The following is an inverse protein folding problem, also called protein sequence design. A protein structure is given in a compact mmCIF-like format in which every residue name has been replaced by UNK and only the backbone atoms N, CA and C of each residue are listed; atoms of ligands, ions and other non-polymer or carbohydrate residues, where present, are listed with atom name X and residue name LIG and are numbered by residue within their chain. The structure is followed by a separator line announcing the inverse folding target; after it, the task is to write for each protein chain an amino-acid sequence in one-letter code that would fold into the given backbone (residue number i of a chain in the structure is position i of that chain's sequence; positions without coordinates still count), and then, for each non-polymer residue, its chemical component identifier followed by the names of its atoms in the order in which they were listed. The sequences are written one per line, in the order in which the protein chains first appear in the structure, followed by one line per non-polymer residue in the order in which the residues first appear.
data_IF_020176552270
#
_entry.id   IF_020176552270
#
_cell.length_a   1.000
_cell.length_b   1.000
_cell.length_c   1.000
_cell.angle_alpha   90.00
_cell.angle_beta   90.00
_cell.angle_gamma   90.00
#
_symmetry.space_group_name_H-M   'P 1'
#
loop_
_entity.id
_entity.type
_entity.pdbx_description
1 polymer ?
#
# COMPACT_ATOMS: atom_id res chain seq x y z
N UNK A 1 -3.03 -16.30 -23.17
CA UNK A 1 -1.89 -15.32 -22.57
C UNK A 1 -2.15 -14.48 -21.41
N UNK A 2 -1.66 -14.39 -20.60
CA UNK A 2 -1.76 -14.15 -18.94
C UNK A 2 -2.63 -12.44 -19.22
N UNK A 3 -3.76 -12.40 -18.79
CA UNK A 3 -3.96 -10.74 -19.04
C UNK A 3 -3.32 -9.97 -17.49
N UNK A 4 -2.28 -9.54 -17.22
CA UNK A 4 -0.92 -9.38 -17.11
C UNK A 4 -1.34 -9.06 -15.59
N UNK A 5 -0.54 -9.78 -14.75
CA UNK A 5 -0.63 -9.97 -13.05
C UNK A 5 0.14 -8.35 -12.58
N UNK A 6 1.24 -7.85 -13.51
CA UNK A 6 2.15 -7.21 -13.72
C UNK A 6 1.75 -5.75 -13.02
N UNK A 7 0.53 -5.42 -13.32
CA UNK A 7 -0.45 -4.21 -12.90
C UNK A 7 -0.82 -4.45 -11.42
N UNK A 8 -0.91 -5.11 -11.12
CA UNK A 8 -1.66 -5.79 -9.48
C UNK A 8 -0.06 -5.43 -8.65
N UNK A 9 0.82 -6.21 -9.42
CA UNK A 9 1.96 -6.72 -8.79
C UNK A 9 2.72 -4.95 -8.56
N UNK A 10 2.64 -4.35 -9.11
CA UNK A 10 3.49 -2.78 -9.54
C UNK A 10 2.52 -2.15 -8.50
N UNK A 11 1.02 -2.45 -8.42
CA UNK A 11 0.33 -1.30 -7.32
C UNK A 11 0.22 -1.95 -5.97
N UNK A 12 0.85 -3.14 -5.62
CA UNK A 12 1.01 -3.60 -4.60
C UNK A 12 2.63 -3.20 -3.99
N UNK A 13 3.57 -2.74 -5.13
CA UNK A 13 4.46 -2.30 -4.31
C UNK A 13 5.02 -0.88 -4.44
N UNK A 14 3.72 0.02 -5.28
CA UNK A 14 4.10 1.04 -4.80
C UNK A 14 2.95 2.23 -4.12
N UNK A 15 1.73 1.67 -4.46
CA UNK A 15 0.87 2.03 -3.87
C UNK A 15 0.12 1.83 -2.55
N UNK A 16 0.73 -0.03 -2.38
CA UNK A 16 0.05 0.05 -0.95
C UNK A 16 1.36 -0.53 -0.18
N UNK A 17 2.50 -0.75 -0.76
CA UNK A 17 3.53 -1.07 0.44
C UNK A 17 4.42 0.03 0.19
N UNK A 18 4.43 1.07 0.11
CA UNK A 18 4.91 2.55 -0.08
C UNK A 18 5.05 2.85 1.14
N UNK A 19 5.96 3.60 1.73
CA UNK A 19 6.31 3.91 3.06
C UNK A 19 5.59 5.26 2.83
N UNK A 20 5.30 6.40 2.15
CA UNK A 20 4.68 7.13 1.78
C UNK A 20 3.27 7.02 1.36
N UNK A 21 2.20 7.01 1.57
CA UNK A 21 1.12 6.44 0.99
C UNK A 21 -0.26 7.31 2.08
N UNK A 22 -1.63 6.74 1.24
CA UNK A 22 -2.77 7.64 2.12
C UNK A 22 -3.02 6.73 3.41
N UNK A 23 -4.10 7.36 4.58
CA UNK A 23 -3.93 6.42 5.48
C UNK A 23 -3.87 5.16 5.70
N UNK A 24 -3.91 4.47 7.12
CA UNK A 24 -3.65 2.95 7.26
C UNK A 24 -4.81 2.68 6.78
N UNK A 25 -5.92 3.10 6.88
CA UNK A 25 -7.53 2.65 6.11
C UNK A 25 -7.67 2.77 4.71
N UNK A 26 -6.70 3.11 3.94
CA UNK A 26 -6.55 3.25 2.73
C UNK A 26 -5.77 2.42 1.88
N UNK A 27 -5.07 1.84 2.74
CA UNK A 27 -3.63 0.78 2.41
C UNK A 27 -4.44 -0.72 2.29
N UNK A 28 -5.22 -0.22 3.44
CA UNK A 28 -6.18 -1.70 4.06
C UNK A 28 -7.27 -2.01 3.11
N UNK A 29 -7.68 -0.93 2.48
CA UNK A 29 -8.90 -1.26 1.27
C UNK A 29 -7.98 -1.51 0.12
N UNK A 30 -7.35 -1.12 -0.34
CA UNK A 30 -6.05 -1.16 -1.35
C UNK A 30 -6.18 -2.81 -1.05
N UNK A 31 -5.26 -3.09 -0.27
CA UNK A 31 -4.80 -4.49 -0.07
C UNK A 31 -5.64 -5.54 -0.48
N UNK A 32 -6.95 -5.43 0.22
CA UNK A 32 -8.15 -6.08 0.03
C UNK A 32 -8.43 -6.00 -1.20
N UNK A 33 -8.94 -5.06 -2.22
CA UNK A 33 -9.17 -5.02 -3.88
C UNK A 33 -7.67 -5.66 -3.99
N UNK A 34 -6.49 -5.77 -4.06
CA UNK A 34 -5.94 -6.69 -4.61
C UNK A 34 -5.83 -7.99 -4.77
N UNK A 35 -6.29 -8.52 -3.47
CA UNK A 35 -7.19 -10.04 -2.92
C UNK A 35 -8.24 -10.39 -3.70
N UNK A 36 -9.19 -9.58 -4.12
CA UNK A 36 -10.29 -9.99 -4.58
C UNK A 36 -9.75 -9.74 -6.44
N UNK A 37 -9.26 -9.29 -6.99
CA UNK A 37 -8.36 -8.76 -8.60
C UNK A 37 -7.65 -10.50 -8.32
N UNK A 38 -7.05 -10.76 -7.20
CA UNK A 38 -6.22 -12.03 -7.16
C UNK A 38 -7.59 -13.07 -7.70
N UNK A 39 -8.35 -13.07 -6.79
CA UNK A 39 -9.21 -14.57 -6.55
C UNK A 39 -9.90 -14.42 -7.99
N UNK A 40 -10.57 -13.30 -8.65
CA UNK A 40 -10.81 -13.28 -9.89
C UNK A 40 -10.17 -13.93 -10.83
N UNK A 41 -8.86 -14.03 -10.88
CA UNK A 41 -7.83 -14.44 -11.88
C UNK A 41 -7.44 -15.94 -11.49
N UNK A 42 -7.73 -16.69 -10.40
CA UNK A 42 -7.92 -17.97 -10.50
C UNK A 42 -8.20 -18.86 -11.49
N UNK A 43 -8.94 -18.50 -12.47
CA UNK A 43 -9.07 -19.93 -13.64
C UNK A 43 -8.13 -19.17 -14.20
N UNK A 44 -7.14 -18.43 -14.70
CA UNK A 44 -6.27 -18.60 -15.51
C UNK A 44 -4.60 -18.86 -14.97
N UNK A 45 -4.21 -19.09 -13.91
CA UNK A 45 -3.86 -19.92 -13.47
C UNK A 45 -4.25 -20.44 -11.67
N UNK A 46 -4.44 -21.37 -11.51
CA UNK A 46 -5.15 -21.77 -10.28
C UNK A 46 -4.18 -22.32 -9.20
N UNK A 47 -3.41 -22.88 -9.84
CA UNK A 47 -1.85 -23.28 -8.50
C UNK A 47 -1.02 -22.13 -8.23
N UNK A 48 -0.80 -21.12 -9.04
CA UNK A 48 0.18 -19.78 -9.19
C UNK A 48 -0.65 -19.01 -7.97
N UNK A 49 -1.72 -18.81 -8.78
CA UNK A 49 -3.23 -17.42 -7.92
C UNK A 49 -3.13 -17.67 -6.77
N UNK A 50 -3.69 -18.62 -6.22
CA UNK A 50 -3.82 -19.38 -5.20
C UNK A 50 -2.70 -19.59 -3.98
N UNK A 51 -2.07 -19.63 -4.79
CA UNK A 51 -0.33 -19.75 -3.60
C UNK A 51 -0.06 -18.32 -2.99
N UNK A 52 -0.27 -17.51 -4.43
CA UNK A 52 0.25 -15.82 -4.32
C UNK A 52 -0.98 -15.31 -3.39
N UNK A 53 -2.14 -15.41 -3.61
CA UNK A 53 -3.52 -14.79 -2.55
C UNK A 53 -3.36 -15.63 -1.02
N UNK A 54 -3.41 -16.90 -1.17
CA UNK A 54 -2.91 -17.29 0.54
C UNK A 54 -1.53 -16.60 1.57
N UNK A 55 -0.42 -16.40 0.55
CA UNK A 55 0.67 -15.73 1.25
C UNK A 55 0.55 -14.22 1.41
N UNK A 56 -0.74 -13.57 0.62
CA UNK A 56 -0.35 -12.57 0.97
C UNK A 56 -1.31 -11.93 1.90
N UNK A 57 -2.50 -13.17 2.16
CA UNK A 57 -3.41 -13.39 3.34
C UNK A 57 -2.94 -13.26 4.43
N UNK A 58 -1.87 -14.39 4.34
CA UNK A 58 -1.62 -14.01 5.83
C UNK A 58 -0.71 -13.60 6.02
N UNK A 59 0.38 -12.79 5.26
CA UNK A 59 1.36 -11.70 5.31
C UNK A 59 0.74 -10.26 5.37
N UNK A 60 -0.71 -9.78 5.42
CA UNK A 60 -1.44 -8.66 5.36
C UNK A 60 -0.50 -7.96 6.53
N UNK A 61 -1.56 -8.39 7.94
CA UNK A 61 -0.88 -7.70 9.25
C UNK A 61 0.63 -7.56 9.05
N UNK A 62 1.70 -8.13 8.86
CA UNK A 62 3.45 -7.93 8.77
C UNK A 62 3.63 -6.91 7.68
N UNK A 63 2.66 -7.14 6.55
CA UNK A 63 3.06 -6.47 5.58
C UNK A 63 2.37 -4.80 5.52
N UNK A 64 1.47 -4.49 5.92
CA UNK A 64 0.68 -3.21 6.56
C UNK A 64 0.96 -2.64 8.24
N UNK A 65 1.67 -3.44 8.69
CA UNK A 65 2.58 -3.16 10.25
C UNK A 65 3.10 -1.55 10.07
N UNK A 66 4.08 -1.53 9.08
CA UNK A 66 4.57 -0.90 9.05
C UNK A 66 3.71 1.47 9.07
N UNK A 67 2.83 0.71 8.06
CA UNK A 67 2.08 2.50 8.16
C UNK A 67 1.38 2.75 9.31
N UNK A 68 1.25 1.66 10.14
CA UNK A 68 0.38 2.27 11.58
C UNK A 68 1.63 2.57 12.28
N UNK A 69 2.78 1.87 12.28
CA UNK A 69 4.28 2.42 12.96
C UNK A 69 4.61 4.28 11.85
N UNK A 70 4.25 4.33 10.65
CA UNK A 70 4.08 5.72 10.36
C UNK A 70 3.54 6.66 11.38
N UNK A 71 2.35 6.38 10.92
CA UNK A 71 0.94 7.24 11.29
C UNK A 71 1.16 7.57 12.48
N UNK A 72 1.47 6.45 13.53
CA UNK A 72 1.82 7.01 14.86
C UNK A 72 2.91 8.04 14.84
N UNK A 73 4.10 8.15 14.50
CA UNK A 73 5.54 8.76 14.23
C UNK A 73 4.65 10.18 13.64
N UNK A 74 4.24 10.05 12.60
CA UNK A 74 3.69 11.51 12.04
C UNK A 74 2.72 12.36 13.40
N UNK A 75 1.69 11.25 14.06
CA UNK A 75 0.96 11.50 14.93
C UNK A 75 1.72 12.88 16.04
N UNK A 76 3.28 11.81 16.37
CA UNK A 76 4.16 12.37 17.41
C UNK A 76 4.61 14.10 16.42
N UNK A 77 4.70 13.88 15.32
CA UNK A 77 5.43 15.08 14.57
C UNK A 77 4.47 16.32 15.03
N UNK A 78 3.00 15.52 14.77
CA UNK A 78 1.92 16.83 14.43
C UNK A 78 1.98 17.61 15.57
N UNK A 79 1.78 16.59 16.65
CA UNK A 79 1.97 16.55 18.25
C UNK A 79 2.84 18.15 19.04
N UNK A 80 4.24 17.45 18.46
CA UNK A 80 4.89 18.56 18.94
C UNK A 80 5.67 20.34 17.99
N UNK A 81 5.03 19.97 16.76
CA UNK A 81 4.71 20.98 15.30
C UNK A 81 3.16 22.01 16.03
N UNK A 82 2.46 21.21 16.76
CA UNK A 82 1.37 22.28 17.16
C UNK A 82 0.43 22.17 15.62
N UNK A 83 0.36 21.36 14.93
CA UNK A 83 -0.49 21.16 13.25
C UNK A 83 -0.94 20.28 13.26
N UNK A 84 -2.30 20.31 13.03
CA UNK A 84 -3.09 18.96 12.37
C UNK A 84 -2.30 17.90 11.44
N UNK A 85 -2.98 16.82 12.05
CA UNK A 85 -2.17 15.68 11.08
C UNK A 85 -2.53 15.17 9.92
N UNK A 86 -3.66 15.72 9.69
CA UNK A 86 -3.62 15.57 8.39
C UNK A 86 -3.11 16.87 7.22
N UNK A 87 -2.67 17.55 8.03
CA UNK A 87 -1.34 18.39 7.02
C UNK A 87 -0.01 17.79 7.03
N UNK A 88 0.33 17.39 8.40
CA UNK A 88 1.84 16.31 8.01
C UNK A 88 1.34 15.30 7.23
N UNK A 89 0.64 14.43 6.88
CA UNK A 89 0.54 13.26 5.75
C UNK A 89 0.21 13.81 4.60
N UNK A 90 -0.35 15.02 4.31
CA UNK A 90 -0.42 16.13 2.85
C UNK A 90 1.18 16.24 2.73
N UNK A 91 1.51 16.73 3.69
CA UNK A 91 3.33 17.16 2.93
C UNK A 91 3.90 16.14 3.49
N UNK A 92 3.91 15.33 3.65
CA UNK A 92 4.91 13.86 3.23
C UNK A 92 4.36 13.18 1.91
N UNK A 93 2.92 12.93 1.58
CA UNK A 93 2.44 12.47 0.68
C UNK A 93 3.24 13.44 -0.67
N UNK A 94 2.80 14.84 -0.63
CA UNK A 94 3.52 15.77 -1.51
C UNK A 94 4.91 15.74 -1.55
N UNK A 95 5.80 15.70 -0.71
CA UNK A 95 7.11 15.80 -1.02
C UNK A 95 7.95 14.30 -1.48
N UNK A 96 7.33 13.20 -1.04
CA UNK A 96 7.23 11.33 -1.32
C UNK A 96 6.97 11.70 -2.72
N UNK A 97 6.03 11.97 -3.49
CA UNK A 97 5.77 12.39 -4.93
C UNK A 97 6.89 12.95 -5.42
N UNK A 98 7.36 14.33 -5.40
CA UNK A 98 8.03 15.10 -5.82
C UNK A 98 9.55 14.44 -5.76
N UNK A 99 10.22 13.44 -4.79
CA UNK A 99 11.35 12.81 -5.04
C UNK A 99 10.99 11.50 -5.61
N UNK A 100 9.94 10.78 -5.82
CA UNK A 100 9.61 9.72 -6.72
C UNK A 100 9.53 10.01 -7.97
N UNK A 101 9.34 11.22 -8.06
CA UNK A 101 9.18 11.57 -9.72
C UNK A 101 10.46 11.58 -10.34
N UNK A 102 11.23 11.16 -11.70
CA UNK A 102 12.42 11.50 -11.83
C UNK A 102 12.52 13.24 -12.61
N UNK A 103 13.42 13.67 -12.25
CA UNK A 103 13.49 15.53 -12.82
C UNK A 103 13.09 15.15 -14.50
N UNK A 104 12.23 15.48 -14.96
CA UNK A 104 12.22 15.69 -16.01
C UNK A 104 13.84 16.29 -16.53
#
# INVERSE_FOLDING_TARGET
MARDIRPLTEWLRHDILSLAGPPLATHEALFDFIVEQLRERIPLDARRIRRVRIALQNQRDDLLAFAGVLVAKLATIAQAANVPGDLVLAACFLHCNLTASPAH
#
